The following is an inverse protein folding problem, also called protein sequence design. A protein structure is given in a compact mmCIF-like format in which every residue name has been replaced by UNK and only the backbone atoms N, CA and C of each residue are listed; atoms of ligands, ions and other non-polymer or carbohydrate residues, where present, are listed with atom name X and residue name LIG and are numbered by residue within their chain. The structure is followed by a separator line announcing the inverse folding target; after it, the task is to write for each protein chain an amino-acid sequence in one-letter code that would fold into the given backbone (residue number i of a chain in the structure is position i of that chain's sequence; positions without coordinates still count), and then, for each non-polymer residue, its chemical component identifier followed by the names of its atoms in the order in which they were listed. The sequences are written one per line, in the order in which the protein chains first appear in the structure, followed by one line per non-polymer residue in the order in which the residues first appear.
data_IF_414654225251
#
_entry.id   IF_414654225251
#
_cell.length_a   1.000
_cell.length_b   1.000
_cell.length_c   1.000
_cell.angle_alpha   90.00
_cell.angle_beta   90.00
_cell.angle_gamma   90.00
#
_symmetry.space_group_name_H-M   'P 1'
#
loop_
_entity.id
_entity.type
_entity.pdbx_description
1 polymer ?
#
# COMPACT_ATOMS: atom_id res chain seq x y z
N UNK A 1 -21.54 5.60 19.84
CA UNK A 1 -19.81 5.77 18.88
C UNK A 1 -19.22 6.66 18.88
N UNK A 2 -19.27 7.90 19.59
CA UNK A 2 -17.91 8.75 20.41
C UNK A 2 -18.45 9.55 19.12
N UNK A 3 -19.31 9.56 18.77
CA UNK A 3 -19.40 11.38 17.70
C UNK A 3 -18.57 12.46 17.96
N UNK A 4 -17.54 13.17 17.18
CA UNK A 4 -17.48 14.43 17.89
C UNK A 4 -18.53 15.28 17.68
N UNK A 5 -18.68 16.26 18.68
CA UNK A 5 -19.61 17.01 19.26
C UNK A 5 -19.70 18.16 17.79
N UNK A 6 -18.33 18.49 17.87
CA UNK A 6 -17.76 19.40 16.72
C UNK A 6 -18.21 19.44 15.10
N UNK A 7 -18.47 18.21 15.13
CA UNK A 7 -18.90 17.61 13.52
C UNK A 7 -20.50 18.76 13.74
N UNK A 8 -21.14 18.93 12.35
CA UNK A 8 -22.37 18.88 12.16
C UNK A 8 -23.42 17.95 11.88
N UNK A 9 -23.09 16.77 11.19
CA UNK A 9 -23.64 15.83 10.77
C UNK A 9 -22.70 14.80 11.05
N UNK A 10 -22.39 14.22 12.56
CA UNK A 10 -21.59 13.32 12.48
C UNK A 10 -22.03 11.72 12.14
N UNK A 11 -21.85 11.04 11.25
CA UNK A 11 -21.57 10.15 10.73
C UNK A 11 -21.98 8.52 11.82
N UNK A 12 -23.30 8.43 12.59
CA UNK A 12 -23.44 7.20 13.45
C UNK A 12 -24.90 7.03 13.77
N UNK A 13 -25.07 5.67 14.01
CA UNK A 13 -26.10 4.91 14.31
C UNK A 13 -26.85 5.05 15.34
N UNK A 14 -26.60 6.13 16.30
CA UNK A 14 -27.02 6.51 17.40
C UNK A 14 -27.74 7.94 16.96
N UNK A 15 -27.72 8.43 16.43
CA UNK A 15 -28.06 9.90 15.46
C UNK A 15 -29.09 9.75 14.95
N UNK A 16 -30.27 11.03 14.69
CA UNK A 16 -29.56 12.43 14.61
C UNK A 16 -29.65 12.69 16.03
N UNK A 17 -28.22 13.66 16.62
CA UNK A 17 -28.21 14.47 17.40
C UNK A 17 -28.61 15.28 17.90
N UNK A 18 -29.43 16.21 18.79
CA UNK A 18 -29.47 17.76 19.38
C UNK A 18 -28.73 18.63 19.39
N UNK A 19 -28.25 19.73 19.04
CA UNK A 19 -27.16 20.61 19.17
C UNK A 19 -27.00 21.05 20.71
N UNK A 20 -27.89 20.28 21.79
CA UNK A 20 -27.82 20.70 23.03
C UNK A 20 -27.63 19.29 23.83
N UNK A 21 -26.93 18.28 22.92
CA UNK A 21 -26.92 17.14 23.10
C UNK A 21 -25.89 17.02 24.37
N UNK A 22 -25.97 16.07 25.38
CA UNK A 22 -24.77 15.57 26.49
C UNK A 22 -23.25 15.55 25.89
N UNK A 23 -22.61 16.42 26.30
CA UNK A 23 -21.02 16.07 25.28
C UNK A 23 -20.54 15.77 26.57
N UNK A 24 -19.51 14.34 26.67
CA UNK A 24 -18.57 14.07 28.07
C UNK A 24 -17.32 13.82 27.31
N UNK A 25 -16.28 14.45 27.80
CA UNK A 25 -14.42 13.98 28.21
C UNK A 25 -14.32 13.22 28.46
N UNK A 26 -13.51 11.94 27.74
CA UNK A 26 -13.20 10.91 28.52
C UNK A 26 -11.36 10.30 27.76
N UNK A 27 -11.04 9.67 28.22
CA UNK A 27 -9.79 8.93 27.64
C UNK A 27 -9.73 8.47 26.24
N UNK A 28 -8.58 8.71 25.73
CA UNK A 28 -8.25 7.55 24.31
C UNK A 28 -8.67 6.89 24.69
N UNK A 29 -9.79 5.87 24.05
CA UNK A 29 -9.56 4.51 23.70
C UNK A 29 -8.45 3.50 23.07
N UNK A 30 -7.27 2.69 23.47
CA UNK A 30 -7.05 1.62 22.70
C UNK A 30 -6.91 0.63 22.52
N UNK A 31 -7.51 0.07 21.55
CA UNK A 31 -8.31 -1.32 20.91
C UNK A 31 -7.28 -1.85 20.52
N UNK A 32 -7.33 -3.65 21.44
CA UNK A 32 -6.49 -4.42 20.50
C UNK A 32 -6.97 -5.40 19.63
N UNK A 33 -6.22 -5.54 18.43
CA UNK A 33 -7.79 -6.60 17.52
C UNK A 33 -6.57 -8.23 17.78
N UNK A 34 -7.24 -9.29 17.99
CA UNK A 34 -6.36 -10.40 18.39
C UNK A 34 -6.40 -10.88 16.81
N UNK A 35 -5.30 -11.77 16.72
CA UNK A 35 -4.82 -12.42 15.56
C UNK A 35 -6.00 -13.04 15.06
N UNK A 36 -6.59 -13.96 15.71
CA UNK A 36 -7.88 -14.72 15.61
C UNK A 36 -9.19 -14.10 15.63
N UNK A 37 -9.23 -12.46 15.50
CA UNK A 37 -10.62 -11.70 15.52
C UNK A 37 -11.07 -12.32 14.03
N UNK A 38 -13.08 -12.56 14.34
CA UNK A 38 -13.69 -12.37 13.05
C UNK A 38 -13.62 -10.93 12.68
N UNK A 39 -14.25 -11.37 11.16
CA UNK A 39 -15.07 -10.00 10.33
C UNK A 39 -15.83 -9.49 11.35
N UNK A 40 -16.75 -10.30 11.95
CA UNK A 40 -18.24 -9.83 12.70
C UNK A 40 -17.25 -9.23 13.86
N UNK A 41 -16.57 -9.66 14.32
CA UNK A 41 -16.37 -8.76 15.77
C UNK A 41 -15.36 -7.32 15.46
N UNK A 42 -14.59 -7.05 14.24
CA UNK A 42 -14.03 -6.17 13.75
C UNK A 42 -15.28 -5.27 13.47
N UNK A 43 -16.07 -5.52 12.52
CA UNK A 43 -17.21 -4.60 11.32
C UNK A 43 -18.00 -4.48 12.99
N UNK A 44 -18.85 -5.43 13.33
CA UNK A 44 -19.79 -5.31 14.09
C UNK A 44 -20.87 -6.84 13.24
N UNK A 45 -21.46 -7.13 14.30
CA UNK A 45 -22.45 -7.64 13.70
C UNK A 45 -24.29 -7.39 13.87
N UNK A 46 -25.30 -7.96 12.94
CA UNK A 46 -26.40 -7.87 12.79
C UNK A 46 -27.24 -8.55 13.01
N UNK A 47 -28.00 -8.49 14.17
CA UNK A 47 -29.00 -9.41 14.90
C UNK A 47 -30.20 -9.83 14.29
N UNK A 48 -30.43 -10.34 13.08
CA UNK A 48 -32.32 -10.61 11.91
C UNK A 48 -32.62 -11.21 13.26
N UNK A 49 -32.68 -12.41 13.70
CA UNK A 49 -33.28 -13.10 14.93
C UNK A 49 -34.29 -11.97 15.63
N UNK A 50 -33.84 -11.29 16.53
CA UNK A 50 -34.51 -10.10 17.15
C UNK A 50 -35.74 -9.10 16.04
N UNK A 51 -34.76 -9.16 14.91
CA UNK A 51 -35.68 -8.19 14.12
C UNK A 51 -37.05 -8.81 13.63
N UNK A 52 -36.99 -9.93 13.49
CA UNK A 52 -38.40 -10.44 13.05
C UNK A 52 -39.05 -11.19 14.20
N UNK A 53 -38.89 -11.16 15.54
CA UNK A 53 -39.69 -11.36 16.65
C UNK A 53 -39.90 -10.00 17.57
N UNK A 54 -39.05 -9.01 17.52
CA UNK A 54 -39.29 -7.25 17.73
C UNK A 54 -39.42 -6.09 16.53
N UNK A 55 -39.37 -6.43 15.26
CA UNK A 55 -39.31 -5.67 14.12
C UNK A 55 -38.11 -4.55 14.07
N UNK A 56 -37.50 -5.16 14.93
CA UNK A 56 -36.03 -3.74 14.95
C UNK A 56 -34.34 -4.78 14.49
N UNK A 57 -33.98 -4.62 13.75
CA UNK A 57 -32.66 -4.51 13.53
C UNK A 57 -31.57 -4.04 14.30
N UNK A 58 -31.41 -5.16 15.40
CA UNK A 58 -30.06 -4.77 16.54
C UNK A 58 -28.54 -4.49 16.01
N UNK A 59 -28.21 -3.86 15.95
CA UNK A 59 -26.79 -3.90 15.22
C UNK A 59 -26.04 -3.74 16.89
N UNK A 60 -24.99 -4.63 16.87
CA UNK A 60 -24.01 -4.67 17.84
C UNK A 60 -22.56 -4.08 17.22
N UNK A 61 -22.15 -3.30 18.31
CA UNK A 61 -20.65 -2.37 17.17
C UNK A 61 -19.32 -3.25 17.55
N UNK A 62 -18.36 -3.23 16.58
CA UNK A 62 -17.49 -3.97 16.18
C UNK A 62 -16.21 -3.15 17.28
N UNK A 63 -14.76 -3.74 16.76
CA UNK A 63 -13.90 -3.28 17.13
C UNK A 63 -13.63 -1.77 16.69
N UNK A 64 -13.89 -1.51 15.48
CA UNK A 64 -14.02 -0.42 14.40
C UNK A 64 -14.94 0.74 15.55
N UNK A 65 -15.86 0.66 16.13
CA UNK A 65 -16.50 1.41 16.57
C UNK A 65 -15.94 1.97 17.66
N UNK A 66 -15.30 0.78 18.15
CA UNK A 66 -14.44 0.97 19.60
C UNK A 66 -13.12 1.72 19.59
N UNK A 67 -13.00 1.45 18.36
CA UNK A 67 -11.46 2.55 17.68
C UNK A 67 -11.59 3.87 17.27
N UNK A 68 -12.97 4.10 17.12
CA UNK A 68 -13.40 5.80 16.42
C UNK A 68 -12.92 6.88 17.41
N UNK A 69 -12.22 7.61 16.97
CA UNK A 69 -11.38 8.74 17.70
C UNK A 69 -10.43 8.54 18.93
N UNK A 70 -9.68 7.22 18.64
CA UNK A 70 -8.77 6.49 19.28
C UNK A 70 -7.53 5.88 18.36
N UNK A 71 -7.22 4.89 19.04
CA UNK A 71 -5.60 3.88 18.37
C UNK A 71 -6.43 2.36 18.23
N UNK A 72 -6.19 1.88 17.13
CA UNK A 72 -6.38 0.45 16.55
C UNK A 72 -4.73 0.00 16.69
N UNK A 73 -5.21 -1.28 17.95
CA UNK A 73 -3.25 -1.60 17.68
C UNK A 73 -3.71 -3.04 17.71
N UNK A 74 -2.72 -3.37 16.62
CA UNK A 74 -3.11 -4.73 15.75
C UNK A 74 -1.34 -5.14 15.97
N UNK A 75 -1.41 -6.60 16.52
CA UNK A 75 -0.15 -7.54 17.11
C UNK A 75 -0.34 -7.80 16.03
N UNK A 76 1.11 -8.01 15.39
CA UNK A 76 1.48 -9.26 13.94
C UNK A 76 0.65 -8.95 12.90
N UNK A 77 0.33 -7.77 12.26
CA UNK A 77 -0.47 -7.86 11.20
C UNK A 77 -0.02 -8.60 10.04
N UNK A 78 0.89 -9.73 9.80
CA UNK A 78 1.38 -10.66 8.97
C UNK A 78 0.72 -11.30 9.49
N UNK A 79 0.27 -12.10 10.80
CA UNK A 79 -0.70 -13.37 10.87
C UNK A 79 -2.17 -12.99 10.13
N UNK A 80 -2.72 -11.96 10.37
CA UNK A 80 -4.01 -11.29 9.97
C UNK A 80 -4.38 -12.07 8.76
N UNK A 81 -6.12 -12.36 8.50
CA UNK A 81 -6.54 -13.13 7.08
C UNK A 81 -6.26 -11.64 6.67
N UNK A 82 -6.08 -12.00 5.30
CA UNK A 82 -5.82 -10.40 4.17
C UNK A 82 -7.17 -9.80 4.10
N UNK A 83 -8.02 -10.41 4.15
CA UNK A 83 -9.42 -9.48 3.67
C UNK A 83 -9.62 -8.74 4.88
N UNK A 84 -9.19 -8.90 6.33
CA UNK A 84 -9.44 -8.40 8.02
C UNK A 84 -8.89 -7.25 7.51
N UNK A 85 -7.32 -7.73 6.97
CA UNK A 85 -6.14 -6.00 6.58
C UNK A 85 -7.14 -5.41 5.49
N UNK A 86 -7.57 -5.86 4.44
CA UNK A 86 -7.74 -4.82 3.68
C UNK A 86 -9.22 -3.74 4.32
N UNK A 87 -10.65 -4.50 5.08
CA UNK A 87 -10.72 -3.93 5.41
C UNK A 87 -10.52 -2.73 6.40
N UNK A 88 -9.34 -2.84 7.61
CA UNK A 88 -9.03 -2.00 8.43
C UNK A 88 -8.09 -0.81 7.72
N UNK A 89 -7.35 -1.37 6.63
CA UNK A 89 -6.73 -0.52 5.94
C UNK A 89 -7.81 0.49 5.02
N UNK A 90 -9.38 0.13 4.49
CA UNK A 90 -9.98 0.58 3.95
C UNK A 90 -10.57 1.52 4.93
N UNK A 91 -11.27 1.47 6.40
CA UNK A 91 -11.82 2.02 7.34
C UNK A 91 -11.08 3.04 7.95
N UNK A 92 -9.45 3.17 7.92
CA UNK A 92 -8.64 3.92 8.54
C UNK A 92 -8.34 5.15 7.29
N UNK A 93 -8.20 4.56 6.27
CA UNK A 93 -8.32 5.59 4.74
C UNK A 93 -9.52 6.37 4.69
N UNK A 94 -10.74 5.61 4.71
CA UNK A 94 -11.79 6.76 4.36
C UNK A 94 -12.28 7.23 5.81
N UNK A 95 -11.94 6.37 6.90
CA UNK A 95 -12.50 7.53 8.30
C UNK A 95 -14.03 6.96 8.47
N UNK A 96 -14.43 5.76 7.77
CA UNK A 96 -15.69 5.42 8.12
C UNK A 96 -16.01 3.53 7.80
N UNK A 97 -16.88 3.17 8.21
CA UNK A 97 -16.83 1.97 7.99
C UNK A 97 -18.53 1.37 7.94
N UNK A 98 -18.41 0.48 6.84
CA UNK A 98 -20.24 0.34 6.38
C UNK A 98 -20.20 -1.26 6.77
N UNK A 99 -21.05 -1.41 6.70
CA UNK A 99 -21.53 -3.23 6.80
C UNK A 99 -22.79 -3.60 5.96
N UNK A 100 -22.78 -4.20 5.22
CA UNK A 100 -23.55 -4.77 4.65
C UNK A 100 -24.46 -6.44 4.48
N UNK A 101 -25.08 -6.19 5.73
CA UNK A 101 -25.44 -8.21 5.45
C UNK A 101 -26.89 -7.86 5.54
N UNK A 102 -27.44 -9.41 4.83
CA UNK A 102 -28.89 -10.02 5.35
C UNK A 102 -30.03 -8.35 4.80
N UNK A 103 -29.69 -7.55 3.89
CA UNK A 103 -30.06 -7.27 3.28
C UNK A 103 -30.47 -5.14 3.73
N UNK A 104 -29.63 -5.21 4.71
CA UNK A 104 -29.35 -4.05 5.68
C UNK A 104 -27.74 -3.99 5.27
N UNK A 105 -27.89 -2.55 5.24
CA UNK A 105 -26.94 -1.65 5.02
C UNK A 105 -26.58 -0.41 6.70
N UNK A 106 -25.46 -0.73 6.88
CA UNK A 106 -25.33 0.53 8.10
C UNK A 106 -23.99 1.08 7.92
N UNK A 107 -23.91 2.21 8.35
CA UNK A 107 -22.78 2.77 7.84
C UNK A 107 -22.24 3.52 9.59
N UNK A 108 -21.38 3.66 9.80
CA UNK A 108 -20.99 4.94 11.13
C UNK A 108 -19.54 5.46 10.79
N UNK A 109 -18.68 6.28 11.35
CA UNK A 109 -17.56 6.88 11.39
C UNK A 109 -16.72 5.91 12.35
N UNK A 110 -15.17 6.11 11.72
CA UNK A 110 -14.02 4.91 12.23
C UNK A 110 -13.15 5.41 11.87
N UNK A 111 -12.99 6.94 12.24
CA UNK A 111 -11.64 7.56 12.28
C UNK A 111 -10.75 7.10 13.37
N UNK A 112 -9.86 6.56 13.41
CA UNK A 112 -9.30 6.11 14.24
C UNK A 112 -7.27 6.18 13.96
N UNK A 113 -6.47 5.98 14.62
CA UNK A 113 -4.85 6.02 13.77
C UNK A 113 -4.86 4.18 14.38
N UNK A 114 -4.44 3.36 12.97
CA UNK A 114 -3.72 2.30 12.82
C UNK A 114 -2.19 1.93 13.35
N UNK A 115 -2.19 1.36 14.05
CA UNK A 115 -1.13 0.99 14.86
C UNK A 115 -0.72 -0.70 14.60
N UNK A 116 0.16 -1.42 13.40
CA UNK A 116 0.08 -2.61 13.37
C UNK A 116 2.09 -3.22 13.76
N UNK A 117 2.00 -3.89 14.70
CA UNK A 117 3.36 -4.37 14.79
C UNK A 117 3.76 -5.49 14.08
N UNK A 118 4.88 -5.55 13.34
CA UNK A 118 5.28 -7.26 12.41
C UNK A 118 6.69 -7.51 12.76
N UNK A 119 6.49 -8.94 13.16
CA UNK A 119 7.66 -9.67 12.84
C UNK A 119 8.34 -10.00 11.45
N UNK A 120 9.18 -9.39 10.77
CA UNK A 120 9.39 -10.38 9.69
C UNK A 120 9.90 -11.44 9.77
N UNK A 121 10.58 -12.40 10.90
CA UNK A 121 10.94 -13.67 10.78
C UNK A 121 9.69 -14.34 10.85
N UNK A 122 8.57 -14.19 11.45
CA UNK A 122 7.62 -14.70 11.23
C UNK A 122 6.42 -14.84 10.07
N UNK A 123 6.80 -13.85 8.94
CA UNK A 123 6.38 -13.93 7.55
C UNK A 123 6.20 -12.42 7.04
N UNK A 124 6.57 -11.96 5.73
CA UNK A 124 6.27 -10.62 5.11
C UNK A 124 5.08 -10.03 4.83
N UNK A 125 4.59 -9.21 5.20
CA UNK A 125 3.29 -8.64 4.50
C UNK A 125 3.15 -8.67 2.99
N UNK A 126 2.15 -8.86 2.16
CA UNK A 126 1.61 -8.62 0.93
C UNK A 126 2.66 -7.12 0.50
N UNK A 127 3.09 -6.86 -0.29
CA UNK A 127 3.54 -5.97 -0.90
C UNK A 127 2.44 -4.73 -0.87
N UNK A 128 1.41 -4.84 -1.61
CA UNK A 128 0.00 -4.13 -1.97
C UNK A 128 -0.49 -3.48 -0.41
N UNK A 129 -0.46 -4.18 0.40
CA UNK A 129 -0.94 -4.10 1.89
C UNK A 129 0.13 -3.03 3.16
N UNK A 130 1.48 -3.65 2.52
CA UNK A 130 2.17 -2.52 3.35
C UNK A 130 2.74 -1.37 2.37
N UNK A 131 2.67 -1.02 1.26
CA UNK A 131 2.30 0.23 0.38
C UNK A 131 0.91 0.56 1.34
N UNK A 132 0.33 0.45 1.67
CA UNK A 132 -0.98 1.39 2.16
C UNK A 132 -0.96 1.68 3.71
N UNK A 133 -0.11 0.96 4.50
CA UNK A 133 0.25 1.77 6.02
C UNK A 133 1.39 3.27 4.94
N UNK A 134 0.68 4.10 6.00
CA UNK A 134 1.40 5.57 6.39
C UNK A 134 2.95 5.47 6.32
N UNK A 135 3.82 5.02 7.50
CA UNK A 135 4.41 5.22 8.06
C UNK A 135 5.19 3.73 8.24
N UNK A 136 6.71 3.57 8.22
CA UNK A 136 7.20 2.67 8.97
C UNK A 136 8.25 3.06 10.26
N UNK A 137 8.55 2.34 11.18
CA UNK A 137 9.53 2.46 12.53
C UNK A 137 9.96 0.97 12.96
N UNK A 138 11.41 1.41 12.47
CA UNK A 138 11.84 0.09 13.43
C UNK A 138 12.04 0.09 14.77
N UNK A 139 12.05 -0.60 15.26
CA UNK A 139 11.97 -0.47 16.91
C UNK A 139 13.23 -1.52 17.11
N UNK A 140 14.45 -1.30 17.78
CA UNK A 140 15.25 -1.56 17.95
C UNK A 140 15.89 -2.09 19.79
N UNK A 141 16.09 -3.12 20.07
CA UNK A 141 16.05 -2.81 21.94
C UNK A 141 17.74 -1.98 21.60
N UNK A 142 17.81 -1.31 23.28
CA UNK A 142 18.87 -0.68 23.21
C UNK A 142 20.32 -1.40 23.47
N UNK A 143 21.26 -1.29 22.76
CA UNK A 143 22.62 -2.22 23.11
C UNK A 143 23.29 -1.75 24.12
N UNK A 144 23.48 -0.49 24.41
CA UNK A 144 24.19 0.01 25.40
C UNK A 144 23.71 -0.72 26.85
N UNK A 145 25.04 -1.62 27.60
CA UNK A 145 24.68 -1.79 28.70
C UNK A 145 23.60 -0.77 29.96
N UNK A 146 24.71 -0.02 29.88
CA UNK A 146 23.39 1.54 30.99
C UNK A 146 21.99 1.63 30.80
N UNK A 147 22.03 1.94 29.12
CA UNK A 147 20.60 1.91 28.77
C UNK A 147 19.59 1.26 29.15
N UNK A 148 19.85 -0.06 28.92
CA UNK A 148 19.06 -1.33 29.21
C UNK A 148 18.60 -1.37 30.56
N UNK A 149 20.24 -1.21 30.96
CA UNK A 149 20.11 -1.43 32.90
C UNK A 149 18.77 0.01 33.38
N UNK A 150 18.57 1.13 32.83
CA UNK A 150 17.95 2.06 33.25
C UNK A 150 16.75 1.53 32.60
N UNK A 151 16.18 1.03 31.67
CA UNK A 151 14.81 0.61 31.23
C UNK A 151 14.02 -0.31 32.29
N UNK A 152 15.18 -1.28 32.32
CA UNK A 152 14.74 -2.29 33.74
C UNK A 152 15.13 -1.69 34.82
N UNK A 153 15.18 -0.75 35.34
CA UNK A 153 15.21 0.00 36.98
C UNK A 153 13.63 0.54 36.35
N UNK A 154 13.80 1.57 35.24
CA UNK A 154 12.39 1.76 35.55
C UNK A 154 10.81 1.12 35.70
N UNK A 155 11.29 0.41 34.94
CA UNK A 155 9.86 -1.14 34.83
C UNK A 155 9.81 -1.42 36.25
N UNK A 156 10.79 -1.44 37.12
CA UNK A 156 11.11 -2.46 38.28
C UNK A 156 10.06 -1.69 39.46
N UNK A 157 10.47 -0.38 38.68
CA UNK A 157 9.94 1.40 39.75
C UNK A 157 8.64 1.27 39.67
N UNK A 158 7.86 1.09 38.49
CA UNK A 158 6.85 1.30 38.13
C UNK A 158 6.20 0.08 38.60
N UNK A 159 6.49 -1.06 38.89
CA UNK A 159 5.82 -2.38 39.38
C UNK A 159 5.53 -2.30 40.92
N UNK A 160 7.03 -1.74 41.25
CA UNK A 160 6.76 -1.98 42.49
C UNK A 160 5.74 -0.29 43.47
N UNK A 161 5.71 0.45 42.69
CA UNK A 161 4.64 1.49 42.67
C UNK A 161 4.06 2.21 41.54
N UNK A 162 3.19 2.10 41.09
CA UNK A 162 2.64 2.78 39.66
C UNK A 162 1.92 4.00 39.80
N UNK A 163 1.52 4.71 41.13
CA UNK A 163 1.07 5.83 41.38
C UNK A 163 1.70 6.83 41.44
N UNK A 164 3.41 6.69 42.20
CA UNK A 164 4.55 7.32 42.29
C UNK A 164 5.27 7.60 41.02
N UNK A 165 5.30 6.27 40.31
CA UNK A 165 6.22 6.34 39.12
C UNK A 165 4.97 7.41 38.14
N UNK A 166 4.04 7.13 38.04
CA UNK A 166 3.30 8.54 37.30
C UNK A 166 3.22 10.00 37.34
N UNK A 167 3.30 10.16 38.95
CA UNK A 167 3.61 11.20 39.74
C UNK A 167 4.31 12.00 39.37
N UNK A 168 5.49 11.28 39.00
CA UNK A 168 7.15 11.37 38.86
C UNK A 168 7.59 12.18 37.37
N UNK A 169 6.19 10.97 36.43
CA UNK A 169 6.19 12.02 34.90
C UNK A 169 5.08 12.75 34.79
N UNK A 170 4.37 13.01 35.70
CA UNK A 170 3.24 13.71 35.20
C UNK A 170 3.67 15.32 34.19
N UNK A 171 4.56 15.73 35.01
CA UNK A 171 5.14 17.08 34.14
C UNK A 171 5.36 16.80 32.66
N UNK A 172 6.37 15.84 32.67
CA UNK A 172 6.87 15.95 31.22
C UNK A 172 5.58 14.83 30.16
N UNK A 173 4.95 14.50 31.09
CA UNK A 173 3.59 13.60 30.30
C UNK A 173 2.79 15.21 29.51
N UNK A 174 2.56 15.99 30.76
CA UNK A 174 1.45 17.27 30.20
C UNK A 174 2.04 18.27 29.56
N UNK A 175 3.52 18.15 29.49
CA UNK A 175 4.11 19.16 28.38
C UNK A 175 4.39 18.37 27.03
N UNK A 176 4.37 17.66 26.91
CA UNK A 176 4.16 16.64 25.75
C UNK A 176 2.72 16.67 25.03
N UNK A 177 1.63 16.12 25.85
CA UNK A 177 0.31 16.37 25.78
C UNK A 177 0.36 18.18 25.03
N UNK A 178 0.81 19.39 26.05
CA UNK A 178 0.53 20.49 25.49
C UNK A 178 1.36 20.73 23.89
N UNK A 179 2.46 20.36 24.28
CA UNK A 179 3.34 20.46 22.77
C UNK A 179 2.09 19.48 21.16
N UNK A 180 2.12 18.51 21.25
CA UNK A 180 1.01 17.81 20.86
C UNK A 180 -0.56 18.81 20.24
N UNK A 181 -0.93 19.32 20.88
CA UNK A 181 -2.13 20.27 21.10
C UNK A 181 -1.69 21.40 20.20
N UNK A 182 -0.23 21.84 20.36
CA UNK A 182 -0.31 23.40 19.82
C UNK A 182 0.13 22.86 18.36
N UNK A 183 0.96 21.63 18.18
CA UNK A 183 1.26 21.33 16.93
C UNK A 183 0.40 21.01 16.26
N UNK A 184 -1.08 20.28 16.57
CA UNK A 184 -2.48 20.41 15.71
C UNK A 184 -3.22 21.59 15.06
N UNK A 185 -2.86 22.23 16.21
CA UNK A 185 -3.21 23.55 15.83
C UNK A 185 -2.49 25.10 14.79
N UNK A 186 -1.39 24.32 15.13
CA UNK A 186 -0.50 25.20 13.86
C UNK A 186 -0.87 24.43 12.52
N UNK A 187 -0.79 22.74 12.58
CA UNK A 187 -0.83 22.26 11.09
C UNK A 187 -1.39 22.80 10.18
N UNK A 188 -2.58 23.13 10.49
CA UNK A 188 -3.52 24.14 9.32
C UNK A 188 -3.05 25.48 8.72
N UNK A 189 -1.87 26.06 9.44
CA UNK A 189 -0.85 26.80 9.08
C UNK A 189 0.54 27.05 8.00
N UNK A 190 0.81 25.51 8.29
CA UNK A 190 1.95 25.11 7.96
C UNK A 190 1.88 24.86 6.32
N UNK A 191 3.03 26.13 5.90
CA UNK A 191 2.80 26.61 4.23
C UNK A 191 3.57 24.69 3.71
N UNK A 192 3.55 24.42 2.58
CA UNK A 192 4.40 23.67 1.47
C UNK A 192 3.96 23.78 0.97
N UNK A 193 5.32 24.42 0.27
CA UNK A 193 5.85 25.35 -1.07
C UNK A 193 6.10 24.72 -2.34
N UNK A 194 5.84 25.19 -3.42
CA UNK A 194 5.99 24.09 -4.70
C UNK A 194 7.31 23.52 -4.99
N UNK A 195 8.16 24.09 -4.29
CA UNK A 195 9.71 23.09 -4.29
C UNK A 195 9.68 22.47 -3.37
N UNK A 196 9.45 22.17 -2.31
CA UNK A 196 9.45 21.15 -1.38
C UNK A 196 8.27 20.15 -1.74
N UNK A 197 7.47 20.51 -2.52
CA UNK A 197 6.72 19.35 -3.71
C UNK A 197 7.35 18.96 -4.37
N UNK A 198 8.25 18.93 -5.44
CA UNK A 198 9.16 19.29 -6.69
C UNK A 198 10.24 18.21 -5.94
N UNK A 199 10.78 18.69 -4.53
CA UNK A 199 11.77 18.24 -4.05
C UNK A 199 11.29 17.01 -3.31
N UNK A 200 9.99 16.53 -3.04
CA UNK A 200 9.57 15.37 -2.58
C UNK A 200 9.56 14.36 -3.54
N UNK A 201 9.19 14.31 -5.12
CA UNK A 201 8.37 13.93 -6.11
C UNK A 201 10.45 13.28 -6.78
N UNK A 202 11.21 14.40 -6.65
CA UNK A 202 12.31 13.93 -6.96
C UNK A 202 13.31 12.98 -6.03
N UNK A 203 12.62 12.87 -4.55
CA UNK A 203 13.21 11.78 -4.11
C UNK A 203 12.17 10.77 -4.01
N UNK A 204 11.02 10.51 -4.06
CA UNK A 204 10.05 9.57 -4.84
C UNK A 204 10.72 8.95 -5.98
N UNK A 205 11.09 9.77 -6.77
CA UNK A 205 11.30 8.99 -8.11
C UNK A 205 12.83 8.34 -7.63
N UNK A 206 13.62 9.00 -6.91
CA UNK A 206 15.05 8.08 -7.03
C UNK A 206 14.99 7.20 -5.92
N UNK A 207 13.79 7.01 -4.91
CA UNK A 207 13.80 5.61 -4.48
C UNK A 207 12.94 5.02 -5.56
N UNK A 208 13.06 4.76 -6.25
CA UNK A 208 12.36 3.95 -7.39
C UNK A 208 10.88 3.68 -7.05
N UNK A 209 9.80 4.13 -6.04
CA UNK A 209 8.91 4.27 -5.71
C UNK A 209 7.25 4.36 -6.75
N UNK A 210 6.43 2.97 -6.57
CA UNK A 210 5.56 2.87 -7.50
C UNK A 210 4.34 3.77 -6.94
N UNK A 211 3.82 4.99 -7.94
CA UNK A 211 2.72 5.64 -7.58
C UNK A 211 2.91 7.04 -6.61
N UNK A 212 1.52 7.92 -6.89
CA UNK A 212 2.02 9.02 -5.72
C UNK A 212 1.44 9.00 -4.42
N UNK A 213 1.29 7.75 -3.63
CA UNK A 213 1.01 7.56 -2.45
C UNK A 213 2.16 8.08 -1.57
N UNK A 214 3.22 7.85 -1.94
CA UNK A 214 4.85 8.35 -1.04
C UNK A 214 5.14 9.40 -1.09
N UNK A 215 4.22 10.00 -1.93
CA UNK A 215 4.46 11.61 -2.49
C UNK A 215 3.54 12.43 -1.28
N UNK A 216 2.58 11.82 -1.25
CA UNK A 216 1.39 12.32 -0.31
C UNK A 216 1.69 12.15 1.13
N UNK A 217 2.46 10.99 1.86
CA UNK A 217 2.34 10.84 3.15
C UNK A 217 3.55 11.45 3.27
N UNK A 218 4.78 11.90 2.29
CA UNK A 218 5.68 12.40 2.63
C UNK A 218 5.50 13.90 2.96
N UNK A 219 4.37 14.58 1.64
CA UNK A 219 3.95 15.83 2.44
C UNK A 219 3.26 15.70 3.76
N UNK A 220 2.41 15.03 3.83
CA UNK A 220 2.01 15.47 5.05
C UNK A 220 2.92 14.99 6.57
N UNK A 221 3.73 14.56 6.51
CA UNK A 221 4.56 13.96 7.24
C UNK A 221 5.48 15.05 7.74
N UNK A 222 5.89 15.63 6.49
CA UNK A 222 7.01 17.09 6.46
C UNK A 222 6.21 18.06 7.36
N UNK A 223 4.62 18.52 6.71
CA UNK A 223 4.25 19.22 7.07
C UNK A 223 3.64 18.88 8.73
N UNK A 224 3.97 17.42 9.14
CA UNK A 224 3.40 17.65 10.48
C UNK A 224 4.51 17.67 11.37
N UNK A 225 5.55 17.26 10.90
CA UNK A 225 6.84 17.24 11.62
C UNK A 225 7.37 19.17 11.73
N UNK A 226 7.27 20.16 10.72
CA UNK A 226 7.28 21.28 10.63
C UNK A 226 6.19 21.75 12.22
N UNK A 227 5.24 21.52 12.10
CA UNK A 227 4.07 21.88 13.33
C UNK A 227 4.77 21.17 14.29
N UNK A 228 5.59 19.86 14.32
CA UNK A 228 5.66 19.17 15.95
C UNK A 228 6.81 20.46 16.09
N UNK A 229 7.70 20.82 15.34
CA UNK A 229 8.71 22.07 15.94
C UNK A 229 7.99 23.54 15.67
N UNK A 230 6.85 23.72 15.47
CA UNK A 230 6.35 25.30 15.93
C UNK A 230 6.97 25.81 15.02
N UNK A 231 6.95 25.41 13.68
CA UNK A 231 7.16 26.07 12.37
C UNK A 231 6.32 26.24 11.40
N UNK A 232 6.19 26.97 10.56
CA UNK A 232 4.98 27.24 9.74
C UNK A 232 5.33 26.74 8.48
N UNK A 233 6.66 26.82 8.13
CA UNK A 233 7.75 26.28 6.85
C UNK A 233 8.34 24.80 6.93
N UNK A 234 7.73 24.16 5.63
CA UNK A 234 8.62 22.95 5.83
C UNK A 234 10.00 23.19 5.02
N UNK A 235 10.62 22.75 5.78
CA UNK A 235 12.38 22.41 5.40
C UNK A 235 13.24 21.13 4.82
N UNK A 236 14.02 21.47 4.45
CA UNK A 236 15.14 19.71 4.40
C UNK A 236 15.26 19.11 4.98
N UNK A 237 14.99 19.35 6.48
CA UNK A 237 15.37 18.50 7.54
C UNK A 237 13.64 17.64 7.65
N UNK A 238 12.76 18.66 7.38
CA UNK A 238 10.86 17.57 7.84
C UNK A 238 10.97 16.72 6.39
N UNK A 239 11.57 17.26 5.19
CA UNK A 239 12.00 16.32 4.42
C UNK A 239 12.50 14.86 4.39
N UNK A 240 13.84 15.01 5.19
CA UNK A 240 14.64 13.47 5.97
C UNK A 240 14.34 13.04 6.82
N UNK A 241 13.34 13.69 7.43
CA UNK A 241 12.45 13.05 8.32
C UNK A 241 11.32 11.75 7.74
N UNK A 242 10.51 13.00 7.47
CA UNK A 242 9.36 11.85 6.02
C UNK A 242 9.69 11.13 5.21
N UNK A 243 10.83 10.87 4.79
CA UNK A 243 11.55 10.16 3.92
C UNK A 243 12.10 8.89 4.43
N UNK A 244 12.73 9.25 6.10
CA UNK A 244 12.88 7.96 6.52
C UNK A 244 12.03 6.92 7.25
N UNK A 245 10.75 7.56 7.14
CA UNK A 245 9.35 7.14 7.66
C UNK A 245 8.46 6.57 6.74
N UNK A 246 8.39 7.31 5.65
CA UNK A 246 7.17 6.47 4.44
C UNK A 246 7.81 6.01 3.45
N UNK A 247 9.37 6.17 3.28
CA UNK A 247 9.96 5.34 2.09
C UNK A 247 10.24 3.63 2.22
N UNK A 248 10.74 3.27 3.38
CA UNK A 248 11.66 2.11 4.01
C UNK A 248 10.96 0.77 3.15
N UNK A 249 9.74 0.39 3.51
CA UNK A 249 8.45 -0.62 3.55
C UNK A 249 8.20 -0.04 1.49
N UNK A 250 8.03 1.34 0.88
CA UNK A 250 7.94 0.98 -0.54
C UNK A 250 8.44 1.04 -1.69
N UNK A 251 10.08 0.89 -1.28
CA UNK A 251 10.81 0.57 -1.64
C UNK A 251 11.17 -0.89 -2.76
N UNK A 252 11.32 -1.12 -4.06
CA UNK A 252 11.41 -2.10 -4.32
C UNK A 252 12.41 -3.14 -3.72
N UNK A 253 12.79 -4.02 -2.60
CA UNK A 253 14.11 -4.25 -2.43
C UNK A 253 14.44 -5.63 -3.38
N UNK A 254 15.60 -5.43 -4.08
CA UNK A 254 16.50 -7.00 -4.20
C UNK A 254 17.02 -7.51 -3.25
N UNK A 255 16.98 -8.88 -3.17
CA UNK A 255 17.22 -9.94 -2.20
C UNK A 255 18.32 -9.96 -1.28
N UNK A 256 19.02 -8.66 -1.80
CA UNK A 256 20.35 -8.44 -1.61
C UNK A 256 20.56 -7.03 -0.46
N UNK A 257 19.30 -6.60 -0.77
CA UNK A 257 19.26 -4.78 0.00
C UNK A 257 18.82 -5.17 1.27
N UNK A 258 19.85 -4.54 2.12
CA UNK A 258 19.70 -4.43 3.53
C UNK A 258 18.30 -3.52 3.99
N UNK A 259 17.32 -4.07 4.69
CA UNK A 259 16.64 -3.29 5.18
C UNK A 259 16.89 -1.52 5.63
N UNK A 260 15.90 -0.85 5.72
CA UNK A 260 16.07 0.50 5.57
C UNK A 260 16.02 1.46 4.36
N UNK A 261 16.26 2.77 4.67
CA UNK A 261 16.55 3.73 3.36
C UNK A 261 17.78 3.82 3.96
N UNK A 262 18.77 4.30 2.18
CA UNK A 262 20.18 4.17 2.35
C UNK A 262 20.09 5.75 2.32
N UNK A 263 21.11 5.87 3.29
CA UNK A 263 21.21 7.13 3.76
C UNK A 263 22.07 8.14 2.68
N UNK A 264 22.91 7.67 2.47
CA UNK A 264 23.90 8.42 1.40
C UNK A 264 22.81 8.93 0.22
N UNK A 265 21.80 8.21 -0.39
CA UNK A 265 20.86 8.60 -1.32
C UNK A 265 20.13 9.30 -1.38
N UNK A 266 19.60 9.27 -0.10
CA UNK A 266 18.83 10.45 0.81
C UNK A 266 19.48 12.35 0.45
N UNK A 267 20.44 11.83 1.07
CA UNK A 267 20.94 12.93 1.62
C UNK A 267 21.54 13.61 -0.37
N UNK A 268 21.69 12.59 -1.32
CA UNK A 268 22.17 12.83 -2.53
C UNK A 268 20.67 14.03 -3.09
N UNK A 269 19.33 12.85 -2.76
CA UNK A 269 18.64 13.01 -3.28
C UNK A 269 17.92 14.48 -2.65
N UNK A 270 18.40 14.97 -1.40
CA UNK A 270 17.88 16.32 -0.75
C UNK A 270 18.94 17.07 -1.03
N UNK A 271 19.53 17.02 -1.39
CA UNK A 271 20.80 17.63 -1.75
C UNK A 271 21.28 18.61 -0.64
N UNK A 272 22.42 19.39 -0.74
CA UNK A 272 22.71 20.68 -0.06
C UNK A 272 22.38 21.62 -0.35
N UNK A 273 21.85 22.10 0.53
CA UNK A 273 20.55 23.98 0.19
C UNK A 273 21.58 25.04 -0.28
N UNK A 274 22.80 24.77 -1.31
CA UNK A 274 23.10 25.82 -2.27
C UNK A 274 21.98 26.43 -3.17
N UNK A 275 21.42 27.57 -2.83
CA UNK A 275 20.54 28.14 -3.46
C UNK A 275 21.47 28.35 -4.56
N UNK A 276 20.87 27.90 -5.95
CA UNK A 276 21.14 28.10 -7.36
C UNK A 276 21.26 29.51 -7.50
N UNK A 277 22.80 29.93 -7.99
CA UNK A 277 22.91 31.39 -7.76
C UNK A 277 21.83 31.73 -9.30
N UNK A 278 20.81 32.80 -8.66
CA UNK A 278 19.87 33.77 -9.84
C UNK A 278 21.00 33.06 -11.54
N UNK A 279 19.88 33.09 -12.29
CA UNK A 279 20.68 34.01 -13.67
C UNK A 279 20.60 34.91 -13.82
N UNK A 280 22.59 35.62 -14.03
CA UNK A 280 21.97 37.22 -13.82
C UNK A 280 21.41 37.38 -15.60
N UNK A 281 20.73 38.32 -15.67
CA UNK A 281 20.47 38.51 -17.08
C UNK A 281 22.13 39.25 -18.15
N UNK A 282 21.68 38.10 -19.01
CA UNK A 282 22.97 38.58 -19.82
C UNK A 282 22.85 39.69 -20.53
N UNK A 283 23.59 40.66 -20.25
CA UNK A 283 23.51 41.72 -20.95
C UNK A 283 24.30 41.86 -22.36
N UNK A 284 23.31 42.06 -23.69
CA UNK A 284 23.64 42.20 -24.94
C UNK A 284 25.30 42.72 -25.07
N UNK A 285 26.16 41.85 -26.02
CA UNK A 285 27.18 41.80 -26.22
C UNK A 285 27.76 41.34 -27.24
N UNK A 286 27.62 41.29 -28.61
CA UNK A 286 27.61 40.49 -29.88
C UNK A 286 29.20 40.63 -30.24
N UNK A 287 29.90 39.34 -30.97
CA UNK A 287 31.23 39.21 -31.18
C UNK A 287 31.48 37.62 -32.08
N UNK A 288 31.45 37.67 -33.39
CA UNK A 288 32.04 36.71 -34.02
C UNK A 288 32.15 35.47 -33.71
N UNK A 289 31.92 34.48 -34.79
CA UNK A 289 32.62 33.37 -34.93
C UNK A 289 33.53 33.38 -36.08
N UNK A 290 35.16 32.52 -36.23
CA UNK A 290 34.88 31.70 -37.24
C UNK A 290 35.27 30.57 -37.42
N UNK A 291 35.02 29.51 -38.17
CA UNK A 291 34.99 27.76 -37.88
C UNK A 291 36.39 27.19 -37.70
N UNK A 292 36.19 25.83 -37.84
CA UNK A 292 37.02 25.39 -38.45
C UNK A 292 36.99 23.86 -37.96
N UNK A 293 37.20 22.86 -39.17
CA UNK A 293 37.05 21.54 -39.68
C UNK A 293 37.77 20.52 -39.17
N UNK A 294 37.25 19.00 -39.00
CA UNK A 294 38.40 18.14 -39.13
C UNK A 294 38.73 17.40 -38.39
N UNK A 295 38.84 16.08 -38.05
CA UNK A 295 38.78 14.84 -38.91
C UNK A 295 38.68 13.75 -38.23
N UNK A 296 38.03 12.78 -39.12
CA UNK A 296 37.58 11.20 -38.57
C UNK A 296 39.17 10.72 -38.59
N UNK A 297 39.31 9.48 -37.79
CA UNK A 297 40.15 8.26 -37.67
C UNK A 297 39.65 7.11 -37.00
N UNK A 298 38.92 6.42 -37.78
CA UNK A 298 38.73 4.77 -37.81
C UNK A 298 40.27 4.08 -37.28
N UNK A 299 40.34 3.42 -36.29
CA UNK A 299 40.48 1.99 -36.07
C UNK A 299 40.27 0.86 -35.16
N UNK A 300 40.56 -0.24 -36.28
CA UNK A 300 40.10 -1.70 -35.66
C UNK A 300 41.14 -2.00 -35.81
N UNK A 301 41.70 -3.25 -34.73
CA UNK A 301 42.15 -4.52 -35.89
C UNK A 301 41.35 -5.15 -35.05
N UNK A 302 41.11 -6.27 -35.79
CA UNK A 302 40.63 -8.02 -35.59
C UNK A 302 41.25 -9.25 -34.89
N UNK A 303 40.81 -9.78 -33.64
CA UNK A 303 40.96 -11.56 -33.51
C UNK A 303 42.11 -11.71 -33.78
N UNK A 304 42.09 -13.33 -33.37
CA UNK A 304 41.23 -14.53 -32.62
C UNK A 304 41.54 -15.08 -31.74
N UNK A 305 40.44 -15.81 -31.38
CA UNK A 305 40.89 -17.19 -30.77
C UNK A 305 39.37 -18.06 -30.28
N UNK A 306 39.71 -19.38 -30.49
CA UNK A 306 38.36 -20.40 -30.42
C UNK A 306 38.89 -20.81 -28.60
N UNK A 307 37.38 -21.39 -28.76
CA UNK A 307 37.43 -21.98 -27.24
C UNK A 307 36.04 -22.92 -26.76
N UNK A 308 35.52 -23.73 -27.43
CA UNK A 308 34.23 -24.83 -27.42
C UNK A 308 34.80 -25.21 -25.73
N UNK A 309 33.16 -25.70 -24.99
CA UNK A 309 33.17 -26.56 -24.29
C UNK A 309 31.16 -26.69 -23.75
N UNK A 310 30.44 -27.27 -24.60
CA UNK A 310 29.34 -27.79 -24.08
C UNK A 310 30.08 -29.71 -23.66
N UNK A 311 29.18 -30.25 -22.60
CA UNK A 311 28.25 -30.49 -22.60
C UNK A 311 28.02 -30.82 -20.96
N UNK A 312 26.32 -31.21 -20.49
CA UNK A 312 26.02 -32.14 -20.15
C UNK A 312 24.26 -32.13 -19.70
N UNK A 313 23.58 -33.08 -20.57
CA UNK A 313 22.00 -33.31 -20.14
C UNK A 313 21.67 -34.24 -18.73
N UNK A 314 21.11 -33.53 -18.73
CA UNK A 314 19.86 -34.73 -17.63
C UNK A 314 18.09 -34.62 -17.44
N UNK A 315 17.75 -35.55 -18.34
CA UNK A 315 16.32 -35.75 -18.34
C UNK A 315 15.67 -36.44 -17.29
N UNK A 316 14.21 -35.63 -16.82
CA UNK A 316 13.66 -36.11 -15.89
C UNK A 316 12.04 -35.66 -16.16
N UNK A 317 11.45 -37.11 -17.19
CA UNK A 317 10.23 -36.75 -17.16
C UNK A 317 9.14 -36.87 -15.72
N UNK A 318 8.25 -36.04 -15.27
CA UNK A 318 7.01 -36.82 -14.17
C UNK A 318 5.59 -36.31 -14.88
N UNK A 319 4.64 -37.13 -15.67
CA UNK A 319 3.43 -36.52 -15.97
C UNK A 319 2.64 -37.66 -14.93
N UNK A 320 1.86 -36.52 -14.64
CA UNK A 320 0.31 -37.66 -13.87
C UNK A 320 -0.62 -36.37 -13.34
N UNK A 321 -2.29 -36.70 -13.97
CA UNK A 321 -3.36 -35.71 -14.22
C UNK A 321 -3.97 -35.21 -12.85
N UNK A 322 -5.27 -34.02 -13.46
CA UNK A 322 -5.87 -33.26 -12.57
C UNK A 322 -7.09 -34.10 -12.70
N UNK A 323 -8.05 -34.04 -11.59
CA UNK A 323 -9.23 -34.22 -12.01
C UNK A 323 -10.31 -33.29 -12.52
N UNK A 324 -11.70 -33.68 -12.89
CA UNK A 324 -12.92 -32.55 -13.72
C UNK A 324 -13.50 -32.82 -12.64
N UNK A 325 -14.57 -31.94 -12.15
CA UNK A 325 -15.32 -31.92 -11.31
C UNK A 325 -16.84 -32.81 -11.11
N UNK A 326 -17.64 -33.47 -10.76
CA UNK A 326 -18.67 -33.54 -10.74
C UNK A 326 -20.12 -32.92 -10.98
N UNK A 327 -21.16 -33.20 -11.62
CA UNK A 327 -22.68 -32.57 -11.61
C UNK A 327 -23.26 -33.09 -10.34
N UNK A 328 -23.98 -32.15 -9.75
CA UNK A 328 -25.26 -32.19 -8.47
C UNK A 328 -26.42 -31.73 -9.09
N UNK A 329 -27.50 -32.32 -9.36
CA UNK A 329 -28.67 -31.86 -9.13
C UNK A 329 -29.39 -31.87 -7.76
N UNK A 330 -29.66 -30.48 -7.04
CA UNK A 330 -31.32 -30.78 -6.60
C UNK A 330 -31.84 -29.25 -6.68
N UNK A 331 -33.20 -29.78 -6.86
CA UNK A 331 -34.33 -28.45 -6.74
C UNK A 331 -34.26 -28.31 -5.81
N UNK A 332 -35.48 -26.96 -5.79
CA UNK A 332 -36.02 -26.53 -5.29
C UNK A 332 -36.37 -24.63 -4.74
N UNK A 333 -37.57 -24.27 -5.05
CA UNK A 333 -38.40 -23.14 -4.27
C UNK A 333 -38.09 -21.84 -4.99
N UNK A 334 -39.48 -20.80 -5.54
CA UNK A 334 -39.22 -19.64 -6.27
C UNK A 334 -39.42 -19.01 -5.58
N UNK A 335 -38.19 -17.84 -5.68
CA UNK A 335 -38.10 -16.49 -5.34
C UNK A 335 -38.20 -15.21 -6.15
N UNK A 336 -38.91 -14.61 -6.05
CA UNK A 336 -38.86 -13.26 -7.28
C UNK A 336 -37.74 -11.99 -7.03
N UNK A 337 -36.57 -12.42 -7.94
CA UNK A 337 -35.37 -11.38 -8.14
C UNK A 337 -35.60 -10.47 -9.08
N UNK A 338 -35.59 -9.56 -8.96
CA UNK A 338 -35.74 -7.95 -9.92
C UNK A 338 -35.28 -8.49 -11.05
N UNK A 339 -35.16 -8.33 -12.25
CA UNK A 339 -34.37 -8.60 -13.09
C UNK A 339 -33.23 -7.42 -13.62
N UNK A 340 -32.21 -7.50 -13.07
CA UNK A 340 -30.70 -6.45 -13.72
C UNK A 340 -30.67 -6.18 -14.94
N UNK A 341 -30.40 -5.33 -15.08
CA UNK A 341 -30.65 -4.71 -17.06
C UNK A 341 -29.37 -5.36 -17.62
N UNK A 342 -29.93 -4.64 -18.60
CA UNK A 342 -28.19 -5.75 -19.55
C UNK A 342 -26.86 -4.90 -19.88
N UNK A 343 -25.78 -5.35 -19.30
CA UNK A 343 -24.74 -5.14 -19.44
C UNK A 343 -24.19 -4.14 -20.12
N UNK A 344 -23.58 -3.04 -20.59
CA UNK A 344 -22.91 -2.56 -21.37
C UNK A 344 -21.86 -3.44 -21.79
N UNK A 345 -21.88 -4.11 -22.98
CA UNK A 345 -21.22 -4.70 -23.80
C UNK A 345 -19.89 -3.86 -24.37
N UNK A 346 -18.50 -3.41 -24.18
CA UNK A 346 -17.85 -2.10 -25.34
C UNK A 346 -17.25 -2.93 -26.21
N UNK A 347 -17.47 -2.43 -27.17
CA UNK A 347 -17.10 -2.55 -29.02
C UNK A 347 -15.62 -3.41 -28.92
N UNK A 348 -14.83 -4.40 -29.03
CA UNK A 348 -13.70 -4.38 -29.52
C UNK A 348 -13.46 -3.61 -31.00
N UNK A 349 -12.35 -2.91 -30.92
CA UNK A 349 -11.71 -2.16 -31.89
C UNK A 349 -10.76 -3.01 -32.19
N UNK A 350 -11.43 -3.87 -33.68
CA UNK A 350 -10.03 -4.93 -34.51
C UNK A 350 -10.22 -4.22 -35.39
N UNK A 351 -8.68 -4.25 -35.73
CA UNK A 351 -7.99 -3.57 -37.45
C UNK A 351 -8.26 -5.23 -38.09
N UNK A 352 -9.03 -4.98 -39.08
CA UNK A 352 -8.63 -6.09 -40.06
C UNK A 352 -8.14 -5.62 -40.93
N UNK A 353 -6.64 -6.49 -40.97
CA UNK A 353 -5.79 -6.05 -42.62
C UNK A 353 -3.88 -6.91 -41.47
N UNK A 354 -3.49 -7.88 -42.21
CA UNK A 354 -2.11 -8.06 -42.13
C UNK A 354 -1.43 -7.09 -42.47
N UNK A 355 -1.07 -6.28 -41.48
CA UNK A 355 0.16 -5.11 -41.75
C UNK A 355 1.66 -6.02 -41.66
N UNK A 356 2.80 -4.71 -41.91
CA UNK A 356 4.22 -5.24 -42.37
C UNK A 356 4.44 -5.38 -40.87
N UNK A 357 5.45 -6.13 -40.42
CA UNK A 357 5.62 -6.58 -38.55
C UNK A 357 6.23 -7.60 -38.79
N UNK A 358 7.37 -7.89 -37.23
CA UNK A 358 8.13 -8.34 -36.69
C UNK A 358 8.24 -9.76 -37.27
N UNK A 359 9.52 -10.71 -37.40
CA UNK A 359 9.82 -11.89 -38.11
C UNK A 359 9.51 -12.68 -36.66
N UNK A 360 8.47 -13.57 -36.78
CA UNK A 360 8.40 -14.47 -35.53
C UNK A 360 7.64 -16.30 -35.97
N UNK A 361 8.07 -16.99 -35.64
CA UNK A 361 7.76 -18.23 -35.73
C UNK A 361 5.81 -18.18 -35.71
N UNK A 362 5.09 -17.47 -35.37
CA UNK A 362 3.50 -17.37 -34.97
C UNK A 362 3.09 -16.08 -35.44
N UNK A 363 3.82 -15.60 -35.96
CA UNK A 363 3.32 -13.99 -36.30
C UNK A 363 2.27 -13.94 -37.81
N UNK A 364 1.25 -13.48 -37.45
CA UNK A 364 0.39 -12.96 -38.79
C UNK A 364 0.76 -11.86 -39.77
N UNK A 365 1.58 -11.48 -39.77
CA UNK A 365 2.65 -9.98 -40.37
C UNK A 365 2.71 -10.72 -41.69
N UNK A 366 3.02 -9.76 -42.76
CA UNK A 366 3.55 -9.92 -44.25
C UNK A 366 5.25 -9.82 -44.10
N UNK A 367 5.79 -10.79 -44.10
CA UNK A 367 7.07 -10.63 -44.11
C UNK A 367 8.12 -11.18 -45.44
N UNK A 368 8.78 -10.47 -45.79
CA UNK A 368 9.81 -10.50 -47.03
C UNK A 368 10.54 -11.53 -47.39
N UNK A 369 10.76 -12.49 -46.23
CA UNK A 369 11.67 -14.12 -46.24
C UNK A 369 11.15 -15.14 -45.43
N UNK A 370 10.47 -16.16 -46.06
CA UNK A 370 9.88 -17.14 -45.31
C UNK A 370 8.99 -17.51 -46.12
N UNK A 371 9.02 -19.27 -46.03
CA UNK A 371 8.04 -20.09 -46.91
C UNK A 371 7.29 -20.91 -45.32
N UNK A 372 5.84 -21.03 -45.25
CA UNK A 372 5.04 -20.95 -44.46
C UNK A 372 4.55 -22.91 -44.62
N UNK A 373 4.77 -23.64 -44.05
CA UNK A 373 4.74 -25.18 -44.33
C UNK A 373 3.36 -25.05 -43.42
N UNK A 374 2.41 -25.36 -44.04
CA UNK A 374 0.76 -25.67 -43.49
C UNK A 374 0.09 -26.85 -43.92
N UNK A 375 0.05 -27.19 -43.05
CA UNK A 375 -0.86 -28.60 -42.60
C UNK A 375 -2.46 -28.37 -43.07
N UNK A 376 -3.05 -29.26 -44.18
CA UNK A 376 -4.53 -29.33 -44.17
C UNK A 376 -4.83 -31.17 -43.43
N UNK A 377 -5.88 -30.32 -43.03
CA UNK A 377 -6.89 -31.30 -42.37
C UNK A 377 -7.68 -32.12 -43.68
N UNK A 378 -7.86 -33.51 -43.47
CA UNK A 378 -8.41 -34.33 -44.42
C UNK A 378 -9.34 -34.30 -44.18
N UNK A 379 -10.65 -34.13 -45.36
CA UNK A 379 -11.97 -34.32 -44.79
C UNK A 379 -12.54 -35.48 -44.97
N UNK A 380 -13.29 -35.92 -43.93
CA UNK A 380 -14.03 -37.39 -43.94
C UNK A 380 -15.41 -37.49 -43.91
N UNK A 381 -15.41 -37.72 -45.21
CA UNK A 381 -17.03 -38.29 -45.20
C UNK A 381 -17.26 -39.24 -46.61
N UNK A 382 -17.80 -40.34 -45.56
CA UNK A 382 -18.12 -41.60 -46.61
C UNK A 382 -17.25 -42.52 -46.91
N UNK A 383 -17.69 -43.76 -45.69
CA UNK A 383 -17.46 -44.54 -46.25
C UNK A 383 -16.72 -45.84 -47.82
N UNK A 384 -16.10 -47.14 -47.07
CA UNK A 384 -15.69 -48.25 -48.26
C UNK A 384 -14.80 -48.67 -47.47
N UNK A 385 -14.53 -49.49 -46.98
CA UNK A 385 -13.80 -51.03 -47.23
C UNK A 385 -12.64 -51.32 -46.96
N UNK A 386 -12.03 -51.86 -46.56
CA UNK A 386 -10.41 -52.83 -46.49
C UNK A 386 -8.82 -51.89 -46.62
N UNK A 387 -8.04 -52.60 -46.56
CA UNK A 387 -8.00 -54.31 -45.85
C UNK A 387 -6.62 -54.09 -44.75
N UNK A 388 -6.05 -54.92 -43.93
CA UNK A 388 -5.12 -55.09 -43.08
C UNK A 388 -3.97 -55.26 -44.35
N UNK A 389 -2.44 -55.14 -43.43
CA UNK A 389 -1.32 -55.95 -43.30
C UNK A 389 -0.21 -55.58 -42.13
N UNK A 390 -0.12 -56.41 -41.31
CA UNK A 390 1.09 -56.44 -40.04
C UNK A 390 2.33 -56.85 -41.19
N UNK A 391 3.71 -56.27 -40.68
CA UNK A 391 4.73 -57.36 -40.32
C UNK A 391 5.95 -56.47 -40.33
N UNK A 392 6.77 -57.02 -39.48
CA UNK A 392 8.20 -56.71 -38.90
C UNK A 392 8.84 -55.35 -39.07
#
# INVERSE_FOLDING_TARGET
FSSDPREAEPLSPDGPFAPDADVATRPVRIVELPVGATEDRVLGSIHLQKALEGGAVEYEPGLLAKAHRGVLYVDEVNLLHDHLVDVLLDAAAMGRATIERDGVSIEHAARFVLVGTMNPEEGELRPQLLDRFGLTVEVAAPREPQLRAEVVRRRLAFDADPAAFRARFADAEQSLTDRLVAAQKLLTEVELTDAALTRIAEVCAAFDVDGLRADIVMARTAVAHAAWDGRTDVTTDDLRVAARLALPHRRRRNPFDAPGIDEDQLDEALGDDEPDPDPTPDGDGGGSEPESSGDSSDDTPAGPAEGSAEPSTSSADEDAPRPTPPSGEAGGSSTTASAAGDPYRTKLFAVSGTGEGETGRRSRAVTSRGRRVGARPVDRSGDGGGSIDLLQ
#
